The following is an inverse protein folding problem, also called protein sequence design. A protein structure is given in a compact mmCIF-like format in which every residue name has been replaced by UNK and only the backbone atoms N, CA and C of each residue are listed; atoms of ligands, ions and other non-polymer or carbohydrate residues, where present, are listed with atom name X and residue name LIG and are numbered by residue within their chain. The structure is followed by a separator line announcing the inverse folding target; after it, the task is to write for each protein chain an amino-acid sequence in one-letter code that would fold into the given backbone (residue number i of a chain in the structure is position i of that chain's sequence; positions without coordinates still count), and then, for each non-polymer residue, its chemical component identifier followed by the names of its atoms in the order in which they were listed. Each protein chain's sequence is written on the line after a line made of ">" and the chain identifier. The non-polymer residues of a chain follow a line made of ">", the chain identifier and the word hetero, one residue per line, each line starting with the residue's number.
data_IF_543992189689
#
_entry.id   IF_543992189689
#
_cell.length_a   1.000
_cell.length_b   1.000
_cell.length_c   1.000
_cell.angle_alpha   90.00
_cell.angle_beta   90.00
_cell.angle_gamma   90.00
#
_symmetry.space_group_name_H-M   'P 1'
#
loop_
_entity.id
_entity.type
_entity.pdbx_description
1 polymer ?
#
# COMPACT_ATOMS: atom_id res chain seq x y z
N UNK A 1 52.29 37.02 -26.61
CA UNK A 1 52.07 36.52 -25.41
C UNK A 1 50.60 36.19 -26.19
N UNK A 2 50.19 35.06 -26.15
CA UNK A 2 48.74 34.25 -25.83
C UNK A 2 48.01 33.98 -24.59
N UNK A 3 47.22 34.84 -24.63
CA UNK A 3 45.88 34.71 -23.17
C UNK A 3 44.45 33.69 -23.91
N UNK A 4 44.45 32.28 -23.74
CA UNK A 4 43.93 31.79 -24.35
C UNK A 4 42.89 31.60 -23.00
N UNK A 5 41.55 32.09 -22.75
CA UNK A 5 40.93 31.88 -21.83
C UNK A 5 39.65 30.78 -22.31
N UNK A 6 39.80 29.68 -21.56
CA UNK A 6 38.99 28.51 -21.62
C UNK A 6 37.70 28.79 -20.97
N UNK A 7 36.27 29.42 -21.17
CA UNK A 7 35.45 29.31 -20.66
C UNK A 7 34.50 27.95 -20.12
N UNK A 8 34.82 27.95 -18.44
CA UNK A 8 34.10 26.34 -17.85
C UNK A 8 33.06 26.56 -18.28
N UNK A 9 32.74 25.01 -18.91
CA UNK A 9 31.38 24.66 -19.16
C UNK A 9 31.34 24.14 -17.80
N UNK A 10 29.70 24.78 -17.06
CA UNK A 10 29.34 24.14 -15.85
C UNK A 10 28.27 22.76 -15.72
N UNK A 11 29.38 21.99 -15.77
CA UNK A 11 28.36 20.33 -15.80
C UNK A 11 27.35 20.68 -14.86
N UNK A 12 25.98 20.73 -15.36
CA UNK A 12 24.69 20.72 -14.31
C UNK A 12 25.19 18.96 -13.33
N UNK A 13 25.14 18.98 -12.49
CA UNK A 13 25.22 17.61 -12.13
C UNK A 13 23.54 16.93 -11.91
N UNK A 14 22.81 16.43 -12.60
CA UNK A 14 22.01 15.92 -12.23
C UNK A 14 21.92 14.79 -11.50
N UNK A 15 21.82 15.00 -10.02
CA UNK A 15 21.52 13.84 -8.95
C UNK A 15 20.16 13.38 -9.14
N UNK A 16 20.23 12.20 -10.17
CA UNK A 16 18.79 11.11 -10.08
C UNK A 16 19.09 10.74 -8.23
N UNK A 17 18.15 11.69 -7.54
CA UNK A 17 18.15 10.46 -6.05
C UNK A 17 16.61 10.30 -6.83
N UNK A 18 16.46 8.70 -6.74
CA UNK A 18 16.06 7.82 -6.73
C UNK A 18 14.87 8.38 -5.61
N UNK A 19 13.29 8.52 -5.82
CA UNK A 19 12.81 8.88 -4.39
C UNK A 19 12.41 7.69 -3.89
N UNK A 20 12.84 7.47 -2.51
CA UNK A 20 12.79 6.27 -2.21
C UNK A 20 11.83 5.30 -1.87
N UNK A 21 10.72 6.87 -1.07
CA UNK A 21 9.32 6.89 -0.43
C UNK A 21 8.57 7.05 -1.29
N UNK A 22 7.46 6.12 -1.64
CA UNK A 22 6.00 6.97 -1.69
C UNK A 22 5.75 7.75 -1.21
N UNK A 23 4.89 8.78 -2.04
CA UNK A 23 4.77 10.29 -1.13
C UNK A 23 3.48 10.67 -2.29
N UNK A 24 2.80 11.35 -1.48
CA UNK A 24 1.22 11.82 -1.80
C UNK A 24 1.69 12.58 -3.56
N UNK A 25 1.02 11.81 -4.72
CA UNK A 25 0.95 12.23 -5.61
C UNK A 25 2.06 11.60 -6.69
N UNK A 26 2.21 10.37 -5.59
CA UNK A 26 2.96 9.57 -6.65
C UNK A 26 2.06 8.63 -7.72
N UNK A 27 2.47 7.49 -8.55
CA UNK A 27 1.15 6.80 -8.94
C UNK A 27 1.61 5.92 -8.31
N UNK A 28 0.76 4.60 -8.03
CA UNK A 28 0.73 3.03 -7.43
C UNK A 28 1.85 2.86 -8.42
N UNK A 29 3.08 1.79 -7.94
CA UNK A 29 4.04 0.96 -8.55
C UNK A 29 2.89 -0.17 -9.41
N UNK A 30 3.56 -0.81 -10.77
CA UNK A 30 3.16 -1.24 -11.43
C UNK A 30 3.36 -2.55 -11.61
N UNK A 31 3.08 -3.13 -10.28
CA UNK A 31 3.69 -4.64 -9.71
C UNK A 31 2.39 -5.77 -9.34
N UNK A 32 2.04 -7.28 -10.07
CA UNK A 32 1.71 -8.06 -10.16
C UNK A 32 1.37 -8.55 -8.43
N UNK A 33 0.08 -8.11 -8.07
CA UNK A 33 -0.49 -9.05 -6.69
C UNK A 33 -1.37 -10.25 -7.40
N UNK A 34 -1.80 -10.62 -6.04
CA UNK A 34 -2.87 -12.17 -6.77
C UNK A 34 -3.94 -12.09 -5.63
N UNK A 35 -4.73 -12.80 -5.82
CA UNK A 35 -6.41 -12.03 -5.80
C UNK A 35 -6.70 -13.73 -4.55
N UNK A 36 -7.88 -14.05 -5.43
CA UNK A 36 -8.15 -15.41 -3.87
C UNK A 36 -7.08 -16.74 -4.47
N UNK A 37 -5.84 -16.85 -5.26
CA UNK A 37 -5.49 -18.17 -5.90
C UNK A 37 -4.15 -17.64 -6.38
N UNK A 38 -3.09 -18.52 -6.06
CA UNK A 38 -1.92 -17.45 -6.64
C UNK A 38 -1.73 -18.01 -8.40
N UNK A 39 -2.92 -18.59 -8.65
CA UNK A 39 -2.81 -17.86 -10.66
C UNK A 39 -3.62 -16.87 -11.03
N UNK A 40 -4.43 -16.24 -10.01
CA UNK A 40 -5.12 -14.70 -10.01
C UNK A 40 -4.60 -13.80 -9.53
N UNK A 41 -4.19 -13.55 -10.64
CA UNK A 41 -3.08 -12.14 -10.79
C UNK A 41 -3.68 -10.77 -11.32
N UNK A 42 -3.57 -9.99 -10.45
CA UNK A 42 -4.39 -8.46 -10.92
C UNK A 42 -2.82 -7.39 -10.92
N UNK A 43 -1.96 -6.97 -11.85
CA UNK A 43 -1.58 -5.35 -11.44
C UNK A 43 -2.51 -4.36 -11.35
N UNK A 44 -1.50 -3.86 -10.24
CA UNK A 44 -2.05 -2.62 -9.22
C UNK A 44 -2.58 -2.02 -9.81
N UNK A 45 -1.88 -1.26 -11.00
CA UNK A 45 -2.69 -0.11 -11.66
C UNK A 45 -3.60 -0.53 -12.69
N UNK A 46 -4.04 -1.29 -13.23
CA UNK A 46 -4.76 -2.00 -13.60
C UNK A 46 -6.02 -1.91 -12.42
N UNK A 47 -5.82 -2.32 -10.95
CA UNK A 47 -6.64 -2.29 -10.68
C UNK A 47 -7.62 -0.93 -9.36
N UNK A 48 -6.62 0.15 -9.78
CA UNK A 48 -6.89 0.92 -9.10
C UNK A 48 -7.59 2.38 -10.34
N UNK A 49 -7.42 1.84 -11.64
CA UNK A 49 -7.48 3.06 -12.64
C UNK A 49 -8.77 3.32 -12.86
N UNK A 50 -8.81 4.72 -13.16
CA UNK A 50 -10.52 5.29 -12.95
C UNK A 50 -11.03 5.11 -11.74
N UNK A 51 -10.67 4.75 -10.70
CA UNK A 51 -11.76 4.57 -9.14
C UNK A 51 -10.90 5.59 -8.11
N UNK A 52 -11.74 6.25 -7.55
CA UNK A 52 -11.76 6.61 -5.86
C UNK A 52 -11.13 5.30 -5.46
N UNK A 53 -9.68 4.92 -4.27
CA UNK A 53 -9.93 3.88 -3.60
C UNK A 53 -9.45 3.66 -2.59
N UNK A 54 -9.40 2.90 -1.92
CA UNK A 54 -8.78 2.81 -0.34
C UNK A 54 -7.70 1.62 -0.78
N UNK A 55 -6.06 1.84 -0.40
CA UNK A 55 -5.52 0.95 -0.25
C UNK A 55 -4.66 0.83 1.36
N UNK A 56 -4.61 -0.13 1.92
CA UNK A 56 -4.48 -0.28 3.26
C UNK A 56 -3.41 -1.67 3.38
N UNK A 57 -2.60 -1.66 4.30
CA UNK A 57 -1.19 -2.19 3.86
C UNK A 57 -1.36 -2.74 5.81
N UNK A 58 -1.09 -4.34 5.94
CA UNK A 58 -0.87 -5.02 6.98
C UNK A 58 0.24 -5.84 7.32
N UNK A 59 0.99 -5.82 8.72
CA UNK A 59 2.36 -6.44 8.54
C UNK A 59 1.90 -8.28 8.41
N UNK A 60 0.62 -8.61 8.44
CA UNK A 60 0.28 -9.89 8.55
C UNK A 60 -0.86 -10.35 8.53
N UNK A 61 -1.46 -11.06 7.52
CA UNK A 61 -2.72 -11.68 7.98
C UNK A 61 -2.71 -12.68 9.33
N UNK A 62 -3.66 -12.83 9.47
CA UNK A 62 -4.29 -13.53 11.17
C UNK A 62 -3.80 -12.92 12.57
N UNK A 63 -2.65 -11.91 12.44
CA UNK A 63 -1.69 -11.05 13.67
C UNK A 63 -2.55 -10.25 14.28
N UNK A 64 -2.35 -10.36 15.85
CA UNK A 64 -3.96 -9.78 16.66
C UNK A 64 -4.41 -8.55 16.49
N UNK A 65 -3.15 -7.24 16.07
CA UNK A 65 -4.12 -6.13 15.64
C UNK A 65 -4.30 -5.81 13.97
N UNK A 66 -4.14 -6.99 13.35
CA UNK A 66 -4.43 -6.87 11.83
C UNK A 66 -6.01 -7.22 11.83
N UNK A 67 -6.41 -8.08 12.34
CA UNK A 67 -7.44 -9.22 12.78
C UNK A 67 -8.09 -8.99 13.87
N UNK A 68 -7.97 -7.80 14.70
CA UNK A 68 -9.00 -7.52 15.95
C UNK A 68 -9.66 -6.37 15.48
N UNK A 69 -8.25 -5.36 15.10
CA UNK A 69 -8.60 -3.91 14.73
C UNK A 69 -8.74 -3.78 13.28
N UNK A 70 -7.66 -3.49 12.72
CA UNK A 70 -7.66 -3.11 11.41
C UNK A 70 -8.53 -3.09 10.16
N UNK A 71 -8.72 -4.49 9.55
CA UNK A 71 -9.08 -5.28 8.75
C UNK A 71 -10.53 -4.87 9.26
N UNK A 72 -11.28 -5.20 10.49
CA UNK A 72 -12.39 -5.16 11.06
C UNK A 72 -13.22 -3.91 11.29
N UNK A 73 -12.44 -2.89 11.05
CA UNK A 73 -12.58 -1.03 11.27
C UNK A 73 -12.88 -0.97 9.64
N UNK A 74 -12.03 -1.43 8.64
CA UNK A 74 -12.99 -1.33 7.24
C UNK A 74 -13.71 -1.80 6.89
N UNK A 75 -14.10 -3.20 7.13
CA UNK A 75 -15.41 -3.79 6.78
C UNK A 75 -16.34 -3.43 7.83
N UNK A 76 -16.38 -2.74 8.35
CA UNK A 76 -17.55 -2.40 9.31
C UNK A 76 -18.09 -0.87 8.56
N UNK A 77 -16.99 0.05 8.11
CA UNK A 77 -17.37 0.98 7.43
C UNK A 77 -17.54 0.70 5.74
N UNK A 78 -17.48 0.09 5.25
CA UNK A 78 -17.77 -0.50 4.19
C UNK A 78 -18.68 0.56 3.49
N UNK A 79 -20.04 0.38 3.94
CA UNK A 79 -21.22 1.06 3.23
C UNK A 79 -21.03 1.99 3.31
N UNK A 80 -20.42 3.12 4.56
CA UNK A 80 -19.97 4.35 4.62
C UNK A 80 -19.11 5.13 3.57
N UNK A 81 -18.12 4.08 3.36
CA UNK A 81 -17.22 4.25 2.32
C UNK A 81 -17.85 4.64 1.15
N UNK A 82 -18.65 3.41 0.38
CA UNK A 82 -18.84 3.57 -0.80
C UNK A 82 -19.86 4.78 -0.39
N UNK A 83 -20.53 5.28 0.34
CA UNK A 83 -21.84 6.55 0.42
C UNK A 83 -20.42 7.63 0.31
N UNK A 84 -19.49 7.84 0.56
CA UNK A 84 -18.37 8.72 0.39
C UNK A 84 -18.01 8.44 -1.32
N UNK A 85 -18.02 7.60 -2.04
CA UNK A 85 -17.92 7.73 -3.66
C UNK A 85 -16.39 7.17 -2.84
N UNK A 86 -15.77 5.90 -2.74
CA UNK A 86 -15.06 4.93 -2.46
C UNK A 86 -15.58 4.04 -3.30
N UNK A 87 -15.24 3.55 -4.49
CA UNK A 87 -14.91 2.74 -5.57
C UNK A 87 -14.68 1.41 -5.03
N UNK A 88 -13.49 1.56 -4.60
CA UNK A 88 -12.49 -0.11 -3.83
C UNK A 88 -12.13 0.27 -2.51
N UNK A 89 -12.04 -0.85 -1.82
CA UNK A 89 -11.28 -0.70 -0.50
C UNK A 89 -10.62 -2.22 -0.91
N UNK A 90 -8.82 -2.00 -0.57
CA UNK A 90 -8.20 -3.05 -0.52
C UNK A 90 -7.05 -3.25 0.55
N UNK A 91 -7.32 -4.65 1.07
CA UNK A 91 -6.12 -4.89 2.12
C UNK A 91 -4.98 -5.60 1.35
N UNK A 92 -3.75 -4.93 1.33
CA UNK A 92 -2.35 -5.91 0.83
C UNK A 92 -1.86 -6.38 2.25
N UNK A 93 -0.81 -7.43 2.54
CA UNK A 93 -0.48 -7.98 3.01
C UNK A 93 0.83 -9.22 2.27
N UNK A 94 1.99 -9.13 2.74
CA UNK A 94 3.21 -9.73 2.59
C UNK A 94 2.50 -11.18 3.15
N UNK A 95 2.05 -11.77 2.18
CA UNK A 95 1.37 -13.43 2.79
C UNK A 95 1.04 -14.32 1.26
N UNK A 96 0.65 -15.32 1.19
CA UNK A 96 0.50 -16.05 -0.46
C UNK A 96 -1.20 -15.94 -0.34
N UNK A 97 -1.65 -15.97 -1.28
CA UNK A 97 -3.08 -15.98 -1.89
C UNK A 97 -3.87 -16.79 -0.84
N UNK A 98 -3.41 -17.82 -0.74
CA UNK A 98 -4.20 -19.15 0.10
C UNK A 98 -4.75 -18.82 1.36
N UNK A 99 -3.48 -18.01 2.48
CA UNK A 99 -3.46 -17.62 3.86
C UNK A 99 -4.41 -16.19 3.46
N UNK A 100 -4.07 -15.08 2.81
CA UNK A 100 -5.27 -13.98 2.32
C UNK A 100 -6.72 -14.73 2.10
N UNK A 101 -6.77 -14.92 1.41
CA UNK A 101 -7.86 -15.46 1.22
C UNK A 101 -8.96 -16.28 2.19
N UNK A 102 -8.04 -17.31 3.16
CA UNK A 102 -8.83 -17.52 4.37
C UNK A 102 -8.97 -16.91 5.42
N UNK A 103 -8.17 -15.63 5.47
CA UNK A 103 -8.19 -14.72 6.58
C UNK A 103 -9.35 -13.57 6.22
N UNK A 104 -9.53 -13.53 4.89
CA UNK A 104 -10.83 -12.31 4.02
C UNK A 104 -12.12 -13.50 4.60
N UNK A 105 -12.34 -14.78 4.36
CA UNK A 105 -13.34 -15.29 5.05
C UNK A 105 -13.49 -15.69 6.23
N UNK A 106 -12.47 -15.58 6.94
CA UNK A 106 -12.49 -15.47 8.45
C UNK A 106 -12.87 -14.29 9.36
N UNK A 107 -12.45 -12.92 8.06
CA UNK A 107 -13.21 -11.70 8.65
C UNK A 107 -14.93 -11.30 8.18
N UNK A 108 -15.48 -12.39 7.21
CA UNK A 108 -16.42 -12.10 5.84
C UNK A 108 -16.38 -10.85 5.45
N UNK A 109 -14.99 -10.52 4.79
CA UNK A 109 -14.82 -9.31 4.05
C UNK A 109 -15.37 -9.33 2.63
N UNK A 110 -15.99 -10.28 2.10
CA UNK A 110 -16.51 -10.78 0.76
C UNK A 110 -17.41 -9.37 0.91
N UNK A 111 -17.42 -9.09 -0.56
CA UNK A 111 -18.01 -7.76 -1.12
C UNK A 111 -17.75 -6.27 -0.28
N UNK A 112 -17.07 -6.01 0.69
CA UNK A 112 -16.42 -5.31 1.77
C UNK A 112 -15.09 -4.63 0.84
N UNK A 113 -14.36 -5.11 1.13
CA UNK A 113 -13.04 -5.06 1.18
C UNK A 113 -12.32 -6.39 0.46
N UNK A 114 -11.45 -6.06 -0.85
CA UNK A 114 -10.63 -7.45 -1.92
C UNK A 114 -9.04 -6.99 -0.59
N UNK A 115 -8.80 -8.49 -0.14
CA UNK A 115 -7.57 -9.05 -0.02
C UNK A 115 -6.65 -9.24 -1.27
N UNK A 116 -5.48 -8.69 -1.08
CA UNK A 116 -4.18 -8.57 -1.79
C UNK A 116 -3.47 -9.69 -1.64
N UNK A 117 -2.88 -10.44 -1.95
CA UNK A 117 -1.56 -11.13 -2.14
C UNK A 117 -0.45 -10.50 -2.38
N UNK A 118 0.79 -9.97 -1.80
CA UNK A 118 1.53 -9.15 -2.53
C UNK A 118 2.85 -10.73 -1.81
N UNK A 119 2.47 -11.97 -2.27
CA UNK A 119 3.85 -13.45 -1.63
C UNK A 119 4.71 -12.97 -1.89
N UNK A 120 5.53 -11.87 -2.69
CA UNK A 120 6.79 -12.03 -2.62
C UNK A 120 7.57 -10.60 -2.17
N UNK A 121 6.72 -9.81 -1.34
CA UNK A 121 6.82 -8.68 -1.15
C UNK A 121 7.22 -7.66 -2.52
N UNK A 122 6.78 -7.52 -3.14
CA UNK A 122 7.48 -6.50 -4.63
C UNK A 122 6.86 -5.57 -4.30
N UNK A 123 5.85 -4.98 -3.97
CA UNK A 123 4.85 -4.15 -4.07
C UNK A 123 5.37 -3.24 -2.77
N UNK A 124 5.60 -4.13 -1.83
CA UNK A 124 5.87 -3.28 -0.31
C UNK A 124 7.45 -3.15 -0.60
N UNK A 125 8.12 -3.65 -1.12
CA UNK A 125 9.46 -2.97 -1.42
C UNK A 125 9.45 -1.75 -2.57
N UNK A 126 8.81 -2.02 -3.43
CA UNK A 126 8.51 -0.88 -4.30
C UNK A 126 7.94 0.38 -4.19
N UNK A 127 7.21 0.20 -3.34
CA UNK A 127 6.57 1.26 -2.27
C UNK A 127 7.35 1.64 -0.88
N UNK A 128 8.46 1.43 -0.49
CA UNK A 128 9.44 1.77 0.59
C UNK A 128 8.43 1.21 1.70
N UNK A 129 7.60 0.84 1.73
CA UNK A 129 6.77 -0.01 2.89
C UNK A 129 7.01 -0.96 3.22
N UNK A 130 8.24 -1.68 3.40
CA UNK A 130 8.53 -2.49 3.62
C UNK A 130 9.25 -2.82 4.85
N UNK A 131 9.28 -3.36 6.15
CA UNK A 131 10.47 -3.14 7.08
C UNK A 131 10.53 -5.16 7.26
N UNK A 132 11.88 -5.14 8.03
CA UNK A 132 12.39 -6.49 8.60
C UNK A 132 11.57 -6.91 10.02
N UNK A 133 10.77 -7.68 9.36
CA UNK A 133 9.62 -8.70 10.57
C UNK A 133 10.34 -9.54 11.01
N UNK A 134 11.36 -10.24 10.22
CA UNK A 134 12.08 -11.71 9.71
C UNK A 134 12.14 -12.68 11.59
N UNK A 135 12.42 -11.86 12.77
CA UNK A 135 12.33 -12.39 14.30
C UNK A 135 11.05 -12.69 14.73
N UNK A 136 9.77 -12.35 13.90
CA UNK A 136 8.63 -12.38 14.18
C UNK A 136 7.58 -13.46 13.73
N UNK A 137 7.63 -12.87 12.26
CA UNK A 137 7.12 -13.41 11.20
C UNK A 137 7.96 -13.77 10.09
N UNK A 138 9.15 -14.54 9.76
CA UNK A 138 9.54 -15.20 8.96
C UNK A 138 10.78 -14.31 7.96
N UNK A 139 10.17 -12.45 7.21
CA UNK A 139 10.21 -12.26 6.34
C UNK A 139 9.99 -10.99 6.54
N UNK A 140 10.43 -9.95 5.84
CA UNK A 140 9.96 -8.19 5.59
C UNK A 140 8.21 -8.44 5.44
N UNK A 141 8.39 -7.55 5.79
CA UNK A 141 6.57 -7.40 5.89
C UNK A 141 6.05 -5.93 5.79
N UNK A 142 5.14 -5.55 5.22
CA UNK A 142 4.37 -4.12 5.09
C UNK A 142 4.23 -3.47 6.29
N UNK A 143 5.15 -2.27 6.56
CA UNK A 143 4.70 -1.24 7.17
C UNK A 143 3.08 -1.42 7.31
N UNK A 144 2.45 -1.00 8.23
CA UNK A 144 0.88 -0.36 8.50
C UNK A 144 0.59 0.68 8.19
N UNK A 145 -0.22 0.95 7.04
CA UNK A 145 -0.25 2.08 6.22
C UNK A 145 -1.88 2.12 5.75
N UNK A 146 -2.29 3.11 5.26
CA UNK A 146 -3.33 3.02 4.49
C UNK A 146 -3.17 4.52 3.42
N UNK A 147 -3.47 4.40 2.16
CA UNK A 147 -3.54 5.45 1.04
C UNK A 147 -5.15 5.58 0.93
N UNK A 148 -5.29 6.83 0.43
CA UNK A 148 -6.02 7.16 -0.33
C UNK A 148 -5.92 7.33 -2.24
N UNK A 149 -6.40 6.59 -3.03
CA UNK A 149 -5.92 6.76 -4.44
C UNK A 149 -7.33 7.23 -5.47
N UNK A 150 -6.63 8.14 -6.23
CA UNK A 150 -7.46 8.52 -7.24
C UNK A 150 -7.00 8.24 -8.73
N UNK A 151 -7.64 7.19 -9.26
CA UNK A 151 -6.71 7.34 -10.47
C UNK A 151 -5.67 6.38 -10.62
N UNK A 152 -5.37 5.28 -9.57
CA UNK A 152 -3.88 5.39 -9.60
C UNK A 152 -2.42 6.14 -8.96
N UNK A 153 -3.39 7.19 -8.76
CA UNK A 153 -2.37 8.30 -7.93
C UNK A 153 -2.46 8.54 -6.48
N UNK A 154 -1.70 8.38 -5.18
CA UNK A 154 -1.88 8.53 -3.79
C UNK A 154 -2.06 9.97 -3.79
N UNK A 155 -3.33 10.50 -3.09
CA UNK A 155 -4.07 11.39 -2.58
C UNK A 155 -3.87 11.94 -1.39
N UNK A 156 -3.84 10.85 -0.43
CA UNK A 156 -3.42 10.85 0.96
C UNK A 156 -2.20 9.50 1.16
N UNK A 157 -1.67 9.98 2.05
CA UNK A 157 -0.81 8.55 2.76
C UNK A 157 -0.72 8.71 4.16
N UNK A 158 -0.97 7.58 4.74
CA UNK A 158 -0.99 7.48 6.24
C UNK A 158 -0.33 6.07 6.81
N UNK A 159 0.69 6.53 6.78
CA UNK A 159 1.67 5.18 7.90
C UNK A 159 2.06 5.48 9.62
N UNK A 160 1.90 4.20 9.74
CA UNK A 160 2.17 4.03 11.53
C UNK A 160 3.57 4.85 11.58
N UNK A 161 4.00 5.67 12.36
CA UNK A 161 5.48 5.89 12.85
C UNK A 161 6.44 5.24 13.57
N UNK A 162 5.66 3.79 14.27
CA UNK A 162 5.78 3.10 14.72
C UNK A 162 6.18 1.36 13.69
N UNK A 163 5.85 1.62 12.44
CA UNK A 163 5.78 1.02 11.77
C UNK A 163 4.23 -0.12 11.49
N UNK A 164 4.32 -0.42 13.23
CA UNK A 164 2.91 -1.56 13.06
C UNK A 164 2.15 -1.10 14.20
N UNK A 165 1.95 -0.03 14.45
CA UNK A 165 1.22 0.62 15.32
C UNK A 165 -0.43 0.62 15.19
N UNK A 166 -1.41 1.35 15.52
CA UNK A 166 -2.82 1.16 15.27
C UNK A 166 -3.32 2.90 15.74
N UNK A 167 -2.97 3.32 14.78
CA UNK A 167 -3.84 5.12 14.71
C UNK A 167 -4.02 5.79 13.49
N UNK A 168 -2.90 6.15 12.81
CA UNK A 168 -3.40 7.11 11.84
C UNK A 168 -3.44 6.51 10.51
N UNK A 169 -3.38 5.16 10.26
CA UNK A 169 -4.26 4.08 9.63
C UNK A 169 -5.05 3.70 9.77
N UNK A 170 -5.85 3.80 10.44
CA UNK A 170 -7.40 3.25 11.01
C UNK A 170 -8.60 4.22 10.47
N UNK A 171 -9.55 3.18 9.87
CA UNK A 171 -10.56 3.93 8.96
C UNK A 171 -11.37 5.12 9.65
N UNK A 172 -10.92 5.26 10.56
CA UNK A 172 -12.02 6.52 11.48
C UNK A 172 -10.76 7.52 11.08
N UNK A 173 -9.82 7.66 10.80
CA UNK A 173 -8.84 8.63 10.34
C UNK A 173 -8.50 8.49 8.35
N UNK A 174 -9.10 7.96 8.14
CA UNK A 174 -8.97 8.05 6.72
C UNK A 174 -10.26 8.17 6.26
N UNK A 175 -11.45 7.84 6.88
CA UNK A 175 -12.58 8.47 6.70
C UNK A 175 -12.59 10.25 6.98
N UNK A 176 -11.86 11.33 7.47
CA UNK A 176 -11.72 12.45 7.74
C UNK A 176 -11.30 12.70 6.77
N UNK A 177 -10.68 12.25 5.64
CA UNK A 177 -9.82 13.17 4.75
C UNK A 177 -10.52 12.61 3.07
N UNK A 178 -11.40 11.73 3.15
CA UNK A 178 -12.54 11.56 2.13
C UNK A 178 -13.36 12.79 1.33
#
# INVERSE_FOLDING_TARGET
>A
MLRTTFSQIQRRTFTNTSRLLIAEGDAIPNIEVQLKSPGETVKTQDLFKGKKSILFGVPGAFTPGCSKTHLPGYIKEAETLKSKGIDLVACVAVNDAFVMTEWGKAHQADDKVTLLADSKGELAKAMDLDFDASGALGNHRFKRFAAILQDGKIKKLFVEPDTTGLNVSLVENVVKSL
#
